data_IF_320423956809
#
_entry.id   IF_320423956809
#
_cell.length_a   1.000
_cell.length_b   1.000
_cell.length_c   1.000
_cell.angle_alpha   90.00
_cell.angle_beta   90.00
_cell.angle_gamma   90.00
#
_symmetry.space_group_name_H-M   'P 1'
#
loop_
_entity.id
_entity.type
_entity.pdbx_description
1 polymer ?
#
# COMPACT_ATOMS: atom_id res chain seq x y z
N UNK A 1 -2.26 29.65 10.92
CA UNK A 1 -2.72 29.39 12.10
C UNK A 1 -2.11 27.69 12.26
N UNK A 2 -1.54 27.89 13.05
CA UNK A 2 -1.10 26.33 13.34
C UNK A 2 -1.86 25.21 13.82
N UNK A 3 -1.76 24.31 13.77
CA UNK A 3 -2.98 23.08 14.29
C UNK A 3 -1.94 22.37 15.13
N UNK A 4 -2.20 22.43 16.46
CA UNK A 4 -1.26 21.96 17.39
C UNK A 4 -1.01 20.37 17.34
N UNK A 5 -1.69 19.66 16.71
CA UNK A 5 -1.74 17.95 16.47
C UNK A 5 -0.91 17.55 15.72
N UNK A 6 -0.26 18.41 14.23
CA UNK A 6 0.80 17.52 12.98
C UNK A 6 1.48 18.56 12.90
N UNK A 7 2.85 17.59 12.58
CA UNK A 7 4.26 18.22 13.42
C UNK A 7 4.78 18.27 11.52
N UNK A 8 3.84 18.14 10.73
CA UNK A 8 4.49 17.68 9.32
C UNK A 8 4.14 19.13 8.23
N UNK A 9 5.34 19.77 7.67
CA UNK A 9 3.93 20.76 7.14
C UNK A 9 3.13 20.43 5.89
N UNK A 10 4.33 18.47 5.26
CA UNK A 10 3.15 18.20 3.99
C UNK A 10 1.53 17.76 4.37
N UNK A 11 1.65 17.75 5.54
CA UNK A 11 0.27 17.49 6.42
C UNK A 11 -0.60 18.33 6.47
N UNK A 12 -0.21 19.29 6.94
CA UNK A 12 -0.68 20.63 6.99
C UNK A 12 -1.39 21.45 5.83
N UNK A 13 -0.21 21.31 4.26
CA UNK A 13 -0.48 21.71 3.33
C UNK A 13 -1.60 20.55 2.69
N UNK A 14 -1.73 19.67 3.02
CA UNK A 14 -2.68 19.08 2.64
C UNK A 14 -3.91 18.51 3.09
N UNK A 15 -3.95 18.45 4.54
CA UNK A 15 -5.73 19.00 4.75
C UNK A 15 -6.21 20.91 4.26
N UNK A 16 -5.12 21.49 4.59
CA UNK A 16 -5.26 22.51 3.81
C UNK A 16 -5.90 22.52 2.49
N UNK A 17 -5.19 21.69 1.35
CA UNK A 17 -5.63 21.20 0.07
C UNK A 17 -6.95 20.63 -0.19
N UNK A 18 -7.00 19.39 0.74
CA UNK A 18 -8.27 18.54 0.84
C UNK A 18 -9.30 18.63 1.42
N UNK A 19 -9.28 19.36 2.67
CA UNK A 19 -10.26 19.43 3.81
C UNK A 19 -10.09 17.70 4.58
N UNK A 20 -8.76 17.13 4.52
CA UNK A 20 -8.53 15.61 4.79
C UNK A 20 -7.59 15.36 4.57
N UNK A 21 -6.59 14.88 5.30
CA UNK A 21 -5.28 13.69 5.68
C UNK A 21 -5.22 12.85 4.32
N UNK A 22 -4.28 12.98 3.15
CA UNK A 22 -4.57 11.65 2.23
C UNK A 22 -3.61 10.70 2.36
N UNK A 23 -3.71 9.77 2.31
CA UNK A 23 -3.08 8.73 2.69
C UNK A 23 -1.47 9.17 1.98
N UNK A 24 -0.69 8.05 2.73
CA UNK A 24 0.72 8.38 2.47
C UNK A 24 1.65 8.39 1.45
N UNK A 25 0.91 7.70 0.69
CA UNK A 25 1.41 7.01 -0.74
C UNK A 25 1.23 8.37 -1.68
N UNK A 26 0.23 8.98 -1.29
CA UNK A 26 -0.54 10.21 -2.17
C UNK A 26 0.77 11.61 -2.07
N UNK A 27 1.27 12.07 -0.62
CA UNK A 27 2.40 12.75 -0.58
C UNK A 27 3.49 11.80 -0.59
N UNK A 28 3.81 10.84 -0.59
CA UNK A 28 5.07 10.01 -1.01
C UNK A 28 5.13 8.98 -1.79
N UNK A 29 4.19 9.53 -2.86
CA UNK A 29 4.43 8.51 -4.16
C UNK A 29 5.81 7.40 -4.25
N UNK A 30 6.85 7.76 -3.67
CA UNK A 30 7.91 7.33 -4.55
C UNK A 30 8.65 6.61 -3.59
N UNK A 31 8.63 6.88 -1.99
CA UNK A 31 8.61 5.90 -0.78
C UNK A 31 8.11 4.41 -0.70
N UNK A 32 8.88 3.44 -1.14
CA UNK A 32 8.14 2.34 -0.99
C UNK A 32 7.87 1.97 0.34
N UNK A 33 6.77 1.06 0.42
CA UNK A 33 5.81 0.91 1.64
C UNK A 33 6.77 0.29 2.78
N UNK A 34 7.81 -0.25 2.81
CA UNK A 34 8.53 -1.11 3.68
C UNK A 34 10.04 0.04 3.79
N UNK A 35 10.07 0.70 3.27
CA UNK A 35 11.65 1.55 3.18
C UNK A 35 11.89 2.47 4.23
N UNK A 36 12.89 1.91 4.67
CA UNK A 36 13.82 3.12 5.83
C UNK A 36 12.89 4.79 5.73
N UNK A 37 12.80 4.94 4.51
CA UNK A 37 12.29 6.45 4.55
C UNK A 37 10.90 6.69 5.62
N UNK A 38 10.01 5.72 5.53
CA UNK A 38 9.09 5.82 6.49
C UNK A 38 9.34 6.50 8.13
N UNK A 39 10.56 5.90 8.49
CA UNK A 39 11.51 5.89 9.87
C UNK A 39 12.00 6.75 9.98
N UNK A 40 13.08 7.24 9.27
CA UNK A 40 14.20 7.94 9.29
C UNK A 40 14.32 9.26 8.02
N UNK A 41 13.43 9.48 7.59
CA UNK A 41 13.48 10.45 6.38
C UNK A 41 12.00 10.80 6.16
N UNK A 42 12.17 11.32 5.07
CA UNK A 42 11.14 12.45 4.78
C UNK A 42 9.86 11.90 5.02
N UNK A 43 9.52 10.76 4.75
CA UNK A 43 8.26 10.42 5.23
C UNK A 43 7.41 10.10 6.43
N UNK A 44 8.69 10.41 7.39
CA UNK A 44 8.11 9.95 8.68
C UNK A 44 7.44 10.63 9.63
N UNK A 45 7.15 12.07 9.44
CA UNK A 45 6.50 13.19 10.08
C UNK A 45 5.13 13.22 9.82
N UNK A 46 4.90 12.49 8.10
CA UNK A 46 3.51 12.78 7.81
C UNK A 46 3.25 11.31 7.91
N UNK A 47 4.20 9.82 8.27
CA UNK A 47 3.45 8.91 8.59
C UNK A 47 2.81 8.94 10.01
N UNK A 48 3.85 9.25 10.64
CA UNK A 48 3.05 9.94 12.03
C UNK A 48 1.92 10.99 12.05
N UNK A 49 2.08 12.02 11.61
CA UNK A 49 0.79 12.94 11.46
C UNK A 49 -0.40 11.98 10.72
N UNK A 50 -0.94 10.81 9.78
CA UNK A 50 -1.73 10.29 9.23
C UNK A 50 -1.68 9.56 10.52
N UNK A 51 -0.71 8.48 11.30
CA UNK A 51 -0.94 7.38 12.51
C UNK A 51 -2.01 8.02 13.29
N UNK A 52 -1.77 9.57 13.86
CA UNK A 52 -2.46 10.26 15.00
C UNK A 52 -3.96 10.32 14.21
N UNK A 53 -4.22 10.86 13.06
CA UNK A 53 -5.37 11.29 12.63
C UNK A 53 -6.01 10.28 12.06
N UNK A 54 -5.71 9.15 11.58
CA UNK A 54 -6.34 8.37 10.93
C UNK A 54 -7.51 7.14 11.98
N UNK A 55 -7.21 6.91 13.11
CA UNK A 55 -7.83 6.37 13.97
C UNK A 55 -9.44 7.24 14.36
N UNK A 56 -8.35 8.99 14.73
CA UNK A 56 -9.80 9.44 15.18
C UNK A 56 -10.74 9.83 14.22
N UNK A 57 -10.70 9.56 12.92
CA UNK A 57 -11.00 10.32 12.15
C UNK A 57 -12.31 8.54 11.45
N UNK A 58 -11.21 7.72 11.69
CA UNK A 58 -11.67 6.19 11.35
C UNK A 58 -13.19 6.08 12.21
N UNK A 59 -13.33 6.11 13.36
CA UNK A 59 -14.04 6.16 14.28
C UNK A 59 -15.33 6.36 14.01
N UNK A 60 -15.82 7.78 12.96
CA UNK A 60 -16.64 8.01 12.95
C UNK A 60 -17.31 7.85 11.61
N UNK A 61 -16.42 6.76 10.65
CA UNK A 61 -16.86 6.71 9.37
C UNK A 61 -17.46 5.06 9.27
N UNK A 62 -18.25 4.74 8.73
CA UNK A 62 -18.86 3.97 8.39
C UNK A 62 -18.35 2.95 7.17
N UNK A 63 -18.45 1.50 7.00
CA UNK A 63 -16.92 1.08 5.81
C UNK A 63 -17.81 1.99 4.35
N UNK A 64 -18.84 1.99 4.00
CA UNK A 64 -18.45 2.36 2.80
C UNK A 64 -17.97 4.06 2.75
N UNK A 65 -18.07 5.26 3.42
CA UNK A 65 -16.85 6.08 3.70
C UNK A 65 -15.64 6.10 3.91
N UNK A 66 -15.18 4.96 4.54
CA UNK A 66 -13.52 4.69 4.85
C UNK A 66 -13.41 3.94 2.98
N UNK A 67 -14.19 3.21 2.53
CA UNK A 67 -13.73 3.09 0.72
C UNK A 67 -14.32 4.10 0.07
N UNK A 68 -15.09 4.76 0.43
CA UNK A 68 -14.99 6.63 -0.79
C UNK A 68 -14.21 7.49 -0.44
N UNK A 69 -13.37 7.42 0.83
CA UNK A 69 -12.14 8.06 0.98
C UNK A 69 -10.93 7.31 0.67
N UNK A 70 -10.62 5.80 0.15
CA UNK A 70 -9.46 5.89 -0.49
C UNK A 70 -9.87 5.67 -2.07
N UNK A 71 -11.22 5.30 -2.54
CA UNK A 71 -11.28 5.31 -3.82
C UNK A 71 -11.16 7.49 -4.27
N UNK A 72 -11.68 8.37 -3.35
CA UNK A 72 -11.00 9.73 -3.49
C UNK A 72 -9.00 9.56 -3.81
N UNK A 73 -8.30 9.03 -2.76
CA UNK A 73 -6.74 8.67 -2.81
C UNK A 73 -6.47 7.50 -2.98
N UNK A 74 -6.56 6.99 -4.22
CA UNK A 74 -6.55 5.51 -5.06
C UNK A 74 -4.94 4.94 -4.50
N UNK A 75 -4.55 3.73 -3.51
CA UNK A 75 -3.55 3.25 -3.38
C UNK A 75 -2.45 2.74 -4.90
N UNK A 76 -1.50 3.22 -5.24
CA UNK A 76 -0.52 2.86 -5.45
C UNK A 76 -0.69 0.65 -5.88
N UNK A 77 -0.08 0.27 -6.58
CA UNK A 77 -0.33 -1.15 -6.48
C UNK A 77 0.75 -1.35 -5.22
N UNK A 78 1.59 -1.44 -4.82
CA UNK A 78 2.25 -1.78 -3.82
C UNK A 78 1.81 -1.51 -2.34
N UNK A 79 1.04 -0.31 -2.42
CA UNK A 79 0.52 -0.28 -1.40
C UNK A 79 -0.42 -0.96 -0.56
N UNK A 80 -1.25 -1.86 -1.45
CA UNK A 80 -2.65 -2.20 -1.07
C UNK A 80 -2.74 -2.91 -0.06
N UNK A 81 -1.54 -3.73 0.37
CA UNK A 81 -1.88 -4.23 1.88
C UNK A 81 -2.38 -3.06 3.07
N UNK A 82 -1.49 -2.03 3.14
CA UNK A 82 -1.55 -0.69 4.10
C UNK A 82 -3.34 -0.18 4.00
N UNK A 83 -3.48 -0.37 2.87
CA UNK A 83 -4.75 0.21 2.55
C UNK A 83 -6.02 -0.96 2.98
N UNK A 84 -5.65 -2.17 2.33
CA UNK A 84 -6.74 -3.29 3.47
C UNK A 84 -6.88 -3.60 5.13
N UNK A 85 -5.13 -3.35 5.22
CA UNK A 85 -5.24 -3.34 6.89
C UNK A 85 -5.93 -1.61 7.62
N UNK A 86 -5.54 -1.08 7.04
CA UNK A 86 -6.37 0.36 7.80
C UNK A 86 -7.96 0.51 7.24
N UNK A 87 -8.48 0.21 6.19
CA UNK A 87 -9.84 -0.20 6.06
C UNK A 87 -10.28 -0.99 6.26
N UNK A 88 -9.76 -2.53 6.54
CA UNK A 88 -10.91 -3.21 7.62
C UNK A 88 -10.34 -3.56 8.75
N UNK A 89 -9.45 -2.97 9.26
CA UNK A 89 -8.70 -3.17 10.87
C UNK A 89 -8.17 -4.69 10.78
N UNK A 90 -7.29 -5.30 9.66
CA UNK A 90 -6.72 -6.27 9.84
C UNK A 90 -5.57 -6.31 10.66
N UNK A 91 -5.69 -7.17 11.89
CA UNK A 91 -4.89 -7.60 12.89
C UNK A 91 -4.23 -8.77 12.07
N UNK A 92 -3.28 -7.69 10.47
CA UNK A 92 -2.12 -9.18 9.77
C UNK A 92 -1.48 -9.98 10.85
N UNK A 93 -0.36 -9.07 11.53
CA UNK A 93 0.20 -9.88 12.29
C UNK A 93 2.30 -9.60 11.21
N UNK A 94 2.23 -10.98 10.99
CA UNK A 94 2.97 -11.15 10.11
C UNK A 94 2.46 -11.08 8.62
N UNK A 95 2.91 -9.86 7.83
CA UNK A 95 2.42 -9.89 6.73
C UNK A 95 2.63 -10.68 5.64
N UNK A 96 3.59 -12.01 5.46
CA UNK A 96 4.09 -12.95 4.42
C UNK A 96 3.49 -13.67 5.46
N UNK A 97 2.71 -14.36 6.39
CA UNK A 97 1.69 -15.15 7.56
C UNK A 97 0.33 -14.56 7.08
N UNK A 98 -0.37 -13.48 6.73
CA UNK A 98 -1.63 -13.52 6.62
C UNK A 98 -2.03 -13.59 5.43
N UNK A 99 -3.28 -13.97 5.43
CA UNK A 99 -4.07 -14.43 4.00
C UNK A 99 -4.65 -13.31 3.51
N UNK A 100 -4.13 -12.42 2.91
CA UNK A 100 -4.65 -10.91 1.83
C UNK A 100 -5.40 -11.81 0.94
N UNK A 101 -6.00 -12.92 0.42
CA UNK A 101 -6.43 -12.98 -0.86
C UNK A 101 -7.52 -13.02 -1.03
N UNK A 102 -8.47 -13.18 0.29
CA UNK A 102 -9.85 -12.85 0.45
C UNK A 102 -10.66 -11.48 0.28
N UNK A 103 -9.02 -10.19 0.91
CA UNK A 103 -9.30 -9.08 1.20
C UNK A 103 -8.75 -8.34 -0.77
N UNK A 104 -8.38 -8.67 -1.21
CA UNK A 104 -8.17 -8.86 -2.57
C UNK A 104 -8.98 -9.07 -3.62
N UNK A 105 -9.48 -9.95 -3.66
CA UNK A 105 -10.61 -10.19 -4.29
C UNK A 105 -12.09 -9.64 -3.97
N UNK A 106 -11.95 -8.77 -2.84
CA UNK A 106 -12.64 -7.87 -1.86
C UNK A 106 -12.56 -6.45 -2.64
N UNK A 107 -11.72 -6.31 -2.58
CA UNK A 107 -11.08 -4.57 -2.76
C UNK A 107 -10.92 -4.44 -4.75
N UNK A 108 -10.67 -5.42 -5.18
CA UNK A 108 -10.62 -5.29 -7.05
C UNK A 108 -12.45 -5.04 -7.64
N UNK A 109 -12.89 -5.84 -6.49
CA UNK A 109 -14.80 -5.66 -7.12
C UNK A 109 -14.92 -4.10 -6.41
N UNK A 110 -14.82 -3.96 -5.77
CA UNK A 110 -14.65 -2.26 -4.92
C UNK A 110 -13.95 -1.47 -6.96
N UNK A 111 -12.76 -1.82 -7.13
CA UNK A 111 -12.40 -1.13 -7.92
C UNK A 111 -10.96 -0.49 -7.77
N UNK A 112 -10.57 -1.14 -6.78
CA UNK A 112 -8.85 -1.20 -6.34
C UNK A 112 -7.74 -2.44 -7.04
N UNK A 113 -7.01 -1.87 -7.39
CA UNK A 113 -5.77 -2.98 -7.76
C UNK A 113 -5.91 -4.15 -7.70
N UNK A 114 -6.05 -5.24 -8.58
CA UNK A 114 -5.65 -6.72 -8.45
C UNK A 114 -4.68 -7.03 -7.62
N UNK A 115 -5.03 -8.05 -7.19
CA UNK A 115 -3.23 -9.19 -6.21
C UNK A 115 -2.08 -9.02 -7.21
N UNK A 116 -2.81 -9.78 -8.44
CA UNK A 116 -1.39 -9.56 -9.69
C UNK A 116 -0.87 -8.48 -9.88
N UNK A 117 -1.61 -7.08 -9.73
CA UNK A 117 -0.75 -5.96 -10.48
C UNK A 117 -0.18 -5.90 -8.83
N UNK A 118 -0.73 -6.57 -7.34
CA UNK A 118 0.16 -6.12 -6.33
C UNK A 118 1.69 -6.61 -6.48
N UNK A 119 1.51 -8.43 -6.88
CA UNK A 119 2.47 -8.65 -6.95
C UNK A 119 3.83 -7.75 -7.88
N UNK A 120 3.11 -7.56 -9.09
CA UNK A 120 4.11 -7.14 -10.09
C UNK A 120 4.68 -6.14 -9.73
N UNK A 121 3.93 -5.10 -9.13
CA UNK A 121 4.48 -3.63 -8.60
C UNK A 121 5.40 -4.12 -7.22
N UNK A 122 5.22 -4.47 -6.37
CA UNK A 122 6.02 -5.17 -4.91
C UNK A 122 6.85 -5.58 -5.23
N UNK A 123 7.23 -6.84 -6.41
CA UNK A 123 8.52 -7.63 -6.42
C UNK A 123 9.52 -7.06 -7.66
N UNK A 124 9.33 -5.81 -8.70
CA UNK A 124 9.60 -5.58 -9.20
C UNK A 124 11.07 -5.41 -9.70
N UNK A 125 11.38 -5.53 -7.99
CA UNK A 125 13.02 -5.18 -8.28
C UNK A 125 14.39 -6.86 -8.08
N UNK A 126 13.32 -7.92 -8.11
CA UNK A 126 13.74 -9.29 -7.39
C UNK A 126 13.90 -10.20 -8.91
N UNK A 127 12.98 -9.37 -10.07
CA UNK A 127 13.16 -10.63 -11.31
C UNK A 127 14.60 -10.40 -12.37
N UNK A 128 15.21 -9.47 -11.65
CA UNK A 128 16.77 -9.11 -12.65
C UNK A 128 17.55 -10.42 -12.24
N UNK A 129 17.48 -11.22 -11.65
CA UNK A 129 18.76 -12.29 -11.22
C UNK A 129 18.20 -14.31 -11.03
N UNK A 130 17.18 -14.52 -11.41
CA UNK A 130 16.88 -16.27 -11.91
C UNK A 130 16.26 -16.36 -13.48
N UNK A 131 17.04 -16.36 -14.26
CA UNK A 131 16.46 -16.72 -15.81
C UNK A 131 18.22 -17.39 -16.36
N UNK A 132 18.79 -18.15 -15.47
CA UNK A 132 19.45 -19.15 -15.97
C UNK A 132 19.49 -20.75 -16.00
N UNK A 133 18.30 -20.81 -16.20
CA UNK A 133 17.97 -22.66 -16.83
C UNK A 133 17.74 -22.55 -18.38
N UNK A 134 19.19 -23.08 -18.29
CA UNK A 134 19.17 -23.69 -19.58
C UNK A 134 19.37 -25.34 -19.84
N UNK A 135 18.05 -25.81 -18.52
CA UNK A 135 18.14 -27.46 -18.95
C UNK A 135 17.56 -27.41 -20.85
N UNK A 136 18.15 -27.83 -21.50
CA UNK A 136 17.52 -28.60 -22.89
C UNK A 136 17.98 -29.90 -22.55
N UNK A 137 16.92 -30.55 -22.11
CA UNK A 137 16.37 -31.89 -22.36
C UNK A 137 16.16 -32.35 -24.08
N UNK A 138 17.02 -33.17 -24.17
CA UNK A 138 17.29 -33.70 -25.63
C UNK A 138 16.74 -34.78 -25.30
N UNK A 139 15.71 -35.31 -25.10
CA UNK A 139 15.33 -36.54 -25.51
C UNK A 139 14.20 -36.83 -26.97
N UNK A 140 15.49 -37.47 -27.86
CA UNK A 140 14.60 -37.83 -28.76
C UNK A 140 15.65 -39.32 -29.14
N UNK A 141 14.83 -40.22 -29.03
CA UNK A 141 14.98 -41.82 -29.45
C UNK A 141 14.87 -41.67 -30.69
N UNK A 142 16.10 -42.92 -31.15
CA UNK A 142 16.21 -43.34 -32.39
C UNK A 142 14.96 -44.55 -32.82
N UNK A 143 14.93 -44.66 -33.91
CA UNK A 143 15.97 -45.42 -35.15
C UNK A 143 15.57 -45.20 -36.43
N UNK A 144 17.04 -45.78 -37.22
CA UNK A 144 17.20 -47.04 -38.13
C UNK A 144 18.86 -47.16 -38.62
#
# INVERSE_FOLDING_TARGET
MAHPDMPSEAADAAFAQYGLLPPPWYAFPEIHPYSIGWRMGSGEGYLWAYDVWWPKTKDSMDEEARIAYFLRFPPPPQFMRWMMEWLWDLEAGDPEEFDYGPYFARAEKLGFPSEEEFKKAFYKNDDDDDDDEGEKADENTQPQ
#
